data_IF_812343560742
#
_entry.id   IF_812343560742
#
_cell.length_a   1.000
_cell.length_b   1.000
_cell.length_c   1.000
_cell.angle_alpha   90.00
_cell.angle_beta   90.00
_cell.angle_gamma   90.00
#
_symmetry.space_group_name_H-M   'P 1'
#
loop_
_entity.id
_entity.type
_entity.pdbx_description
1 polymer ?
#
# COMPACT_ATOMS: atom_id res chain seq x y z
N UNK A 1 -33.72 -0.67 -1.15
CA UNK A 1 -32.44 0.18 -1.04
C UNK A 1 -31.51 -0.16 -0.07
N UNK A 2 -30.39 -0.66 -0.28
CA UNK A 2 -29.49 -1.31 0.59
C UNK A 2 -29.04 -0.36 1.26
N UNK A 3 -28.74 -0.11 2.31
CA UNK A 3 -28.18 0.79 3.69
C UNK A 3 -26.92 0.88 3.50
N UNK A 4 -25.88 1.35 2.58
CA UNK A 4 -24.36 1.57 2.72
C UNK A 4 -24.09 1.44 3.95
N UNK A 5 -23.21 0.10 4.42
CA UNK A 5 -23.09 -0.65 5.88
C UNK A 5 -21.43 0.31 6.02
N UNK A 6 -21.25 1.32 6.23
CA UNK A 6 -20.41 1.93 6.18
C UNK A 6 -18.68 1.19 7.43
N UNK A 7 -19.80 0.20 8.03
CA UNK A 7 -18.71 -0.17 9.10
C UNK A 7 -18.63 -1.80 7.87
N UNK A 8 -18.72 -2.15 7.10
CA UNK A 8 -18.57 -2.74 6.16
C UNK A 8 -17.44 -2.77 5.04
N UNK A 9 -17.57 -1.86 4.65
CA UNK A 9 -17.06 -1.01 4.10
C UNK A 9 -15.66 -0.85 4.79
N UNK A 10 -15.24 -0.04 5.65
CA UNK A 10 -14.35 -0.01 6.69
C UNK A 10 -13.72 -0.91 7.35
N UNK A 11 -14.18 -2.34 7.79
CA UNK A 11 -13.63 -3.83 7.72
C UNK A 11 -13.30 -4.36 6.56
N UNK A 12 -13.71 -4.04 5.94
CA UNK A 12 -12.94 -4.62 3.84
C UNK A 12 -12.18 -3.40 3.29
N UNK A 13 -12.23 -2.98 3.56
CA UNK A 13 -11.35 -1.38 2.99
C UNK A 13 -9.68 -2.27 2.00
N UNK A 14 -9.58 -3.38 2.35
CA UNK A 14 -8.57 -4.08 1.83
C UNK A 14 -8.63 -4.67 0.40
N UNK A 15 -9.90 -5.13 0.40
CA UNK A 15 -10.50 -5.59 -0.69
C UNK A 15 -11.07 -4.51 -1.69
N UNK A 16 -11.51 -3.74 -1.30
CA UNK A 16 -11.90 -2.10 -1.81
C UNK A 16 -10.42 -1.52 -2.63
N UNK A 17 -9.94 -1.61 -2.04
CA UNK A 17 -8.38 -1.72 -2.69
C UNK A 17 -8.01 -2.34 -3.93
N UNK A 18 -8.12 -3.68 -3.82
CA UNK A 18 -7.91 -4.27 -4.74
C UNK A 18 -8.65 -4.08 -6.15
N UNK A 19 -10.20 -4.06 -5.91
CA UNK A 19 -11.16 -3.30 -6.98
C UNK A 19 -10.14 -2.25 -7.51
N UNK A 20 -9.86 -1.04 -6.81
CA UNK A 20 -9.02 -0.03 -6.87
C UNK A 20 -7.83 -0.48 -7.82
N UNK A 21 -7.31 -1.19 -7.30
CA UNK A 21 -5.55 -1.61 -7.94
C UNK A 21 -6.18 -1.93 -9.82
N UNK A 22 -6.91 -2.70 -9.77
CA UNK A 22 -7.40 -3.48 -11.39
C UNK A 22 -8.26 -2.29 -11.63
N UNK A 23 -9.05 -1.53 -11.49
CA UNK A 23 -9.40 -0.32 -12.06
C UNK A 23 -8.19 1.06 -12.83
N UNK A 24 -7.57 1.34 -11.43
CA UNK A 24 -6.37 1.83 -11.34
C UNK A 24 -5.50 1.51 -12.77
N UNK A 25 -5.09 0.06 -12.66
CA UNK A 25 -4.07 -0.32 -13.67
C UNK A 25 -4.85 -0.19 -15.20
N UNK A 26 -5.64 -0.56 -15.45
CA UNK A 26 -6.49 -0.50 -16.35
C UNK A 26 -6.45 0.87 -17.08
N UNK A 27 -6.89 2.10 -16.27
CA UNK A 27 -6.88 3.49 -16.90
C UNK A 27 -5.19 3.68 -16.86
N UNK A 28 -4.35 3.22 -16.27
CA UNK A 28 -2.57 3.36 -16.73
C UNK A 28 -2.68 2.74 -18.08
N UNK A 29 -2.91 1.85 -18.49
CA UNK A 29 -2.45 0.84 -19.74
C UNK A 29 -3.61 1.55 -20.81
N UNK A 30 -4.72 1.68 -20.99
CA UNK A 30 -5.93 2.26 -21.84
C UNK A 30 -5.97 4.02 -22.05
N UNK A 31 -5.63 4.73 -21.16
CA UNK A 31 -6.06 5.94 -20.97
C UNK A 31 -5.29 7.02 -20.97
N UNK A 32 -3.82 5.91 -19.76
CA UNK A 32 -2.98 7.53 -19.80
C UNK A 32 -2.04 7.38 -21.22
N UNK A 33 -2.05 8.23 -21.91
CA UNK A 33 -0.52 8.00 -23.35
C UNK A 33 0.73 8.76 -22.52
N UNK A 34 1.15 10.00 -21.57
CA UNK A 34 1.98 10.32 -21.13
C UNK A 34 2.70 9.54 -19.91
N UNK A 35 3.94 9.68 -20.54
CA UNK A 35 4.87 8.32 -19.54
C UNK A 35 4.75 8.64 -17.77
N UNK A 36 4.38 10.01 -17.40
CA UNK A 36 4.54 10.48 -15.91
C UNK A 36 3.35 10.10 -15.70
N UNK A 37 2.11 10.27 -15.89
CA UNK A 37 0.80 9.75 -15.12
C UNK A 37 0.37 8.28 -15.45
N UNK A 38 1.00 7.47 -16.22
CA UNK A 38 0.87 5.96 -16.53
C UNK A 38 2.23 5.32 -15.62
N UNK A 39 3.23 5.89 -15.56
CA UNK A 39 4.40 5.55 -13.94
C UNK A 39 3.41 6.09 -12.85
N UNK A 40 2.75 7.21 -12.90
CA UNK A 40 2.58 7.49 -11.22
C UNK A 40 0.78 6.35 -10.99
N UNK A 41 0.46 6.33 -11.91
CA UNK A 41 -1.00 5.42 -12.21
C UNK A 41 -0.71 4.04 -11.74
N UNK A 42 0.81 3.45 -12.43
CA UNK A 42 1.32 2.19 -12.17
C UNK A 42 1.66 1.85 -10.58
N UNK A 43 1.87 2.88 -9.95
CA UNK A 43 2.40 3.59 -8.93
C UNK A 43 1.20 2.89 -7.82
N UNK A 44 0.53 3.61 -8.58
CA UNK A 44 -1.24 3.81 -7.13
C UNK A 44 -1.55 2.76 -7.31
N UNK A 45 -1.66 1.86 -8.27
CA UNK A 45 -1.86 -0.02 -8.55
C UNK A 45 -1.54 -0.78 -7.53
N UNK A 46 -0.08 -0.32 -7.90
CA UNK A 46 0.55 -1.21 -6.65
C UNK A 46 0.54 -0.79 -5.38
N UNK A 47 0.19 0.37 -5.20
CA UNK A 47 -0.05 0.46 -3.98
C UNK A 47 -1.36 0.08 -3.06
N UNK A 48 -2.01 -0.08 -3.68
CA UNK A 48 -3.36 -0.57 -3.72
C UNK A 48 -3.26 -2.24 -3.50
N UNK A 49 -2.47 -3.15 -4.47
CA UNK A 49 -2.39 -4.40 -4.52
C UNK A 49 -1.54 -4.57 -2.86
N UNK A 50 -0.32 -3.53 -2.54
CA UNK A 50 0.30 -3.43 -1.24
C UNK A 50 -0.48 -3.59 -0.33
N UNK A 51 -1.56 -2.68 0.07
CA UNK A 51 -2.72 -2.35 0.97
C UNK A 51 -3.21 -3.82 1.09
N UNK A 52 -3.60 -4.55 0.25
CA UNK A 52 -4.26 -5.67 0.13
C UNK A 52 -3.30 -6.95 0.42
N UNK A 53 -2.38 -6.92 0.33
CA UNK A 53 -1.06 -7.72 0.82
C UNK A 53 -0.97 -7.85 2.20
N UNK A 54 -0.53 -6.83 2.75
CA UNK A 54 -0.35 -6.51 4.13
C UNK A 54 -1.86 -6.68 5.10
N UNK A 55 -2.86 -6.18 4.78
CA UNK A 55 -4.09 -6.14 5.84
C UNK A 55 -5.44 -7.38 5.14
N UNK A 56 -5.16 -8.20 3.83
CA UNK A 56 -5.81 -9.03 2.93
C UNK A 56 -5.22 -10.19 3.16
N UNK A 57 -4.61 -11.19 2.00
CA UNK A 57 -4.28 -11.70 1.76
C UNK A 57 -2.71 -11.30 0.85
N UNK A 58 -1.58 -12.68 1.67
CA UNK A 58 -1.43 -13.15 3.38
C UNK A 58 -2.10 -12.36 4.71
N UNK A 59 -1.56 -11.13 4.47
CA UNK A 59 -1.94 -10.66 5.94
C UNK A 59 -0.72 -10.23 6.38
N UNK A 60 -0.80 -9.76 7.61
CA UNK A 60 -0.13 -10.39 8.93
C UNK A 60 1.10 -8.64 9.21
N UNK A 61 0.54 -7.63 8.62
CA UNK A 61 0.80 -6.36 8.85
C UNK A 61 0.59 -6.32 10.53
N UNK A 62 -0.59 -6.05 10.51
CA UNK A 62 -0.77 -5.42 12.13
C UNK A 62 0.60 -6.26 13.00
N UNK A 63 0.89 -7.61 12.85
CA UNK A 63 1.70 -8.59 14.09
C UNK A 63 3.29 -8.15 13.63
N UNK A 64 3.59 -7.37 11.93
CA UNK A 64 4.67 -7.07 11.74
C UNK A 64 4.99 -5.69 12.16
N UNK A 65 4.16 -5.25 12.44
CA UNK A 65 4.20 -3.78 12.74
C UNK A 65 4.53 -3.34 14.29
N UNK A 66 3.36 -4.73 15.03
CA UNK A 66 3.98 -4.58 16.23
C UNK A 66 4.81 -5.05 16.78
N UNK A 67 5.90 -5.98 15.90
CA UNK A 67 7.31 -6.57 16.50
C UNK A 67 8.04 -5.28 15.91
N UNK A 68 7.85 -4.85 15.09
CA UNK A 68 9.00 -3.91 14.11
C UNK A 68 9.35 -2.70 14.71
N UNK A 69 8.41 -1.95 14.52
CA UNK A 69 7.85 -0.54 14.82
C UNK A 69 7.83 -0.20 16.28
N UNK A 70 6.71 -1.19 17.11
CA UNK A 70 6.74 -1.00 18.49
C UNK A 70 7.62 -2.18 19.31
N UNK A 71 8.43 -2.73 18.87
CA UNK A 71 9.26 -3.61 19.58
C UNK A 71 8.86 -4.43 20.81
N UNK A 72 7.88 -5.17 19.85
CA UNK A 72 6.56 -6.31 20.52
C UNK A 72 7.27 -7.48 20.75
N UNK A 73 7.42 -7.96 22.06
CA UNK A 73 7.99 -9.25 22.27
C UNK A 73 7.07 -10.35 22.21
N UNK A 74 5.93 -10.17 21.96
CA UNK A 74 4.37 -11.48 22.04
C UNK A 74 4.40 -12.09 20.86
N UNK A 75 4.75 -13.27 20.94
CA UNK A 75 4.75 -14.43 20.19
C UNK A 75 3.58 -14.73 19.26
N UNK A 76 2.21 -14.29 19.22
CA UNK A 76 1.07 -15.25 19.24
C UNK A 76 1.05 -14.16 18.39
N UNK A 77 0.58 -13.85 17.05
CA UNK A 77 0.53 -12.79 15.80
C UNK A 77 -1.39 -12.93 15.87
N UNK A 78 -2.21 -14.14 16.33
CA UNK A 78 -3.82 -13.54 16.56
C UNK A 78 -4.26 -12.76 17.62
N UNK A 79 -2.77 -12.33 18.44
CA UNK A 79 -3.70 -11.16 19.23
C UNK A 79 -3.71 -9.67 18.61
N UNK A 80 -2.74 -9.41 17.77
CA UNK A 80 -2.80 -8.26 17.21
C UNK A 80 -3.42 -7.49 16.15
N UNK A 81 -4.73 -7.50 16.16
CA UNK A 81 -5.52 -7.03 14.61
C UNK A 81 -5.69 -5.12 14.86
N UNK A 82 -4.79 -4.33 13.81
CA UNK A 82 -5.30 -3.09 13.53
C UNK A 82 -6.72 -2.86 13.88
N UNK A 83 -6.76 -1.87 14.16
CA UNK A 83 -7.70 -0.81 13.91
C UNK A 83 -8.21 -0.41 12.61
N UNK A 84 -9.20 -0.87 11.81
CA UNK A 84 -9.40 -0.99 9.92
C UNK A 84 -9.60 0.48 9.65
N UNK A 85 -10.20 1.12 10.69
CA UNK A 85 -10.48 2.87 10.45
C UNK A 85 -8.94 3.79 10.23
N UNK A 86 -8.47 3.29 11.76
CA UNK A 86 -7.20 4.06 11.71
C UNK A 86 -5.97 3.77 10.45
N UNK A 87 -5.66 2.42 10.42
CA UNK A 87 -4.74 1.75 9.05
C UNK A 87 -5.91 2.10 7.39
N UNK A 88 -7.44 2.24 7.18
CA UNK A 88 -7.63 2.80 6.56
C UNK A 88 -7.55 4.10 5.87
N UNK A 89 -7.39 4.92 7.05
CA UNK A 89 -7.41 6.77 6.97
C UNK A 89 -6.18 6.58 6.69
N UNK A 90 -4.64 6.13 7.55
CA UNK A 90 -3.67 6.52 7.90
C UNK A 90 -3.27 5.82 6.22
N UNK A 91 -3.37 4.79 5.04
CA UNK A 91 -3.06 4.48 4.19
C UNK A 91 -3.73 5.03 2.86
N UNK A 92 -4.74 5.69 3.37
CA UNK A 92 -5.79 5.66 1.67
C UNK A 92 -5.19 7.80 1.61
N UNK A 93 -5.14 8.22 3.22
CA UNK A 93 -4.56 9.70 3.21
C UNK A 93 -3.12 9.59 2.73
N UNK A 94 -2.78 8.99 3.00
CA UNK A 94 -0.65 8.82 2.84
C UNK A 94 -0.92 8.27 0.73
N UNK A 95 -1.81 7.39 0.60
CA UNK A 95 -1.73 7.67 -0.73
C UNK A 95 -2.18 8.89 -1.24
N UNK A 96 -3.19 9.86 -1.06
CA UNK A 96 -3.74 10.72 -1.82
C UNK A 96 -2.62 12.10 -1.60
N UNK A 97 -2.11 11.84 -0.35
CA UNK A 97 -0.97 13.19 -0.67
C UNK A 97 -0.23 12.75 -1.49
N UNK A 98 0.74 11.72 -1.52
CA UNK A 98 2.12 11.41 -2.03
C UNK A 98 1.80 11.18 -3.46
N UNK A 99 0.42 9.89 -4.03
CA UNK A 99 0.66 9.66 -5.25
C UNK A 99 -0.56 10.28 -6.22
N UNK A 100 -1.90 10.47 -5.64
CA UNK A 100 -2.57 11.24 -6.45
C UNK A 100 -2.53 12.80 -6.35
N UNK A 101 -1.88 13.58 -5.53
CA UNK A 101 -1.22 15.18 -5.39
C UNK A 101 -1.06 15.34 -6.95
N UNK A 102 0.47 14.74 -6.98
CA UNK A 102 1.05 15.05 -8.00
C UNK A 102 0.61 14.55 -9.53
N UNK A 103 0.11 13.22 -9.78
CA UNK A 103 -0.87 13.14 -10.69
C UNK A 103 -1.72 14.44 -10.94
N UNK A 104 -2.34 15.27 -10.57
CA UNK A 104 -3.08 16.17 -10.41
C UNK A 104 -2.43 17.57 -10.94
N UNK A 105 -1.02 17.53 -10.19
CA UNK A 105 -0.23 18.51 -9.88
C UNK A 105 1.03 18.08 -11.00
N UNK A 106 0.93 17.68 -11.59
CA UNK A 106 2.34 17.14 -12.41
C UNK A 106 3.98 18.37 -12.49
N UNK A 107 3.97 19.39 -12.53
CA UNK A 107 4.49 20.76 -12.99
C UNK A 107 5.28 20.69 -12.05
N UNK A 108 4.99 20.74 -10.64
CA UNK A 108 5.35 20.38 -9.09
C UNK A 108 6.17 19.23 -8.86
N UNK A 109 7.24 19.78 -9.44
CA UNK A 109 8.60 18.81 -9.49
C UNK A 109 9.20 17.72 -8.08
N UNK A 110 8.73 18.95 -7.33
CA UNK A 110 8.88 18.27 -5.86
C UNK A 110 7.98 17.46 -5.19
N UNK A 111 6.73 17.14 -5.72
CA UNK A 111 5.43 16.13 -5.47
C UNK A 111 6.08 14.71 -6.16
N UNK A 112 6.30 15.04 -7.65
CA UNK A 112 6.55 13.79 -8.26
C UNK A 112 8.07 13.11 -7.71
N UNK A 113 9.26 14.03 -7.37
CA UNK A 113 10.14 13.22 -6.65
C UNK A 113 9.85 12.61 -4.92
N UNK A 114 9.21 13.48 -4.40
CA UNK A 114 8.45 12.54 -2.58
C UNK A 114 7.93 11.30 -3.53
N UNK A 115 7.08 11.00 -4.47
CA UNK A 115 6.26 10.02 -4.68
C UNK A 115 7.06 8.98 -4.96
N UNK A 116 8.98 9.38 -6.13
CA UNK A 116 9.56 8.33 -6.40
C UNK A 116 10.24 8.05 -4.83
N UNK A 117 10.27 8.96 -3.92
CA UNK A 117 11.65 8.67 -3.22
C UNK A 117 10.81 7.78 -1.86
N UNK A 118 9.23 7.64 -1.72
CA UNK A 118 8.39 6.99 -0.76
C UNK A 118 8.59 5.33 -1.88
N UNK A 119 8.19 5.34 -2.98
CA UNK A 119 8.08 4.24 -3.64
C UNK A 119 9.61 3.36 -3.44
N UNK A 120 10.59 3.87 -3.77
CA UNK A 120 12.16 3.73 -2.92
C UNK A 120 12.37 2.94 -1.74
N UNK A 121 11.94 3.60 -0.45
CA UNK A 121 12.03 3.44 0.68
C UNK A 121 11.33 2.45 1.32
N UNK A 122 9.96 2.28 -0.19
CA UNK A 122 8.60 1.49 0.84
C UNK A 122 9.95 -0.19 -0.18
N UNK A 123 10.30 0.26 -0.85
CA UNK A 123 10.67 -1.75 -1.85
C UNK A 123 12.00 -1.30 -0.68
N UNK A 124 12.92 -0.90 -0.37
CA UNK A 124 13.93 -0.95 0.96
C UNK A 124 13.46 -1.19 2.04
N UNK A 125 12.63 -1.03 2.61
CA UNK A 125 11.71 -0.94 3.87
C UNK A 125 11.59 -2.35 4.03
N UNK A 126 10.50 -3.07 2.81
CA UNK A 126 10.30 -4.63 2.65
C UNK A 126 11.21 -5.50 2.55
N UNK A 127 12.21 -5.43 1.39
CA UNK A 127 13.41 -6.17 1.08
C UNK A 127 14.29 -6.16 2.05
N UNK A 128 14.86 -5.32 2.46
CA UNK A 128 15.79 -5.51 3.89
C UNK A 128 15.47 -4.77 4.91
N UNK A 129 15.07 -3.68 5.22
CA UNK A 129 14.81 -3.54 6.98
C UNK A 129 13.99 -4.76 7.61
N UNK A 130 12.83 -4.99 7.00
CA UNK A 130 11.46 -5.93 8.09
C UNK A 130 12.18 -7.63 7.81
N UNK A 131 13.14 -7.84 6.91
CA UNK A 131 13.61 -9.32 6.58
C UNK A 131 14.73 -9.29 7.74
N UNK A 132 15.32 -8.05 7.95
CA UNK A 132 16.81 -8.38 8.75
C UNK A 132 16.02 -8.32 10.33
N UNK A 133 15.49 -7.04 10.46
CA UNK A 133 14.86 -7.55 12.14
C UNK A 133 13.89 -8.22 12.20
N UNK A 134 13.45 -9.00 11.23
CA UNK A 134 11.69 -10.44 11.90
C UNK A 134 12.74 -11.26 11.67
N UNK A 135 14.28 -11.57 11.10
CA UNK A 135 14.68 -12.94 10.58
C UNK A 135 13.90 -13.50 9.34
N UNK A 136 13.44 -13.34 9.13
CA UNK A 136 12.41 -13.68 7.88
C UNK A 136 12.91 -13.45 6.79
N UNK A 137 12.64 -14.25 5.56
CA UNK A 137 12.98 -14.23 4.34
C UNK A 137 11.60 -13.27 3.55
N UNK A 138 10.65 -13.43 4.12
CA UNK A 138 9.32 -12.70 3.44
C UNK A 138 8.56 -11.83 4.74
N UNK A 139 7.97 -10.85 4.25
CA UNK A 139 7.19 -9.85 5.30
C UNK A 139 6.10 -9.78 4.41
N UNK A 140 5.16 -9.15 4.93
CA UNK A 140 3.71 -8.80 4.06
C UNK A 140 4.44 -7.54 3.53
N UNK A 141 3.58 -7.42 2.41
CA UNK A 141 4.13 -5.98 1.41
C UNK A 141 5.16 -6.07 0.58
N UNK A 142 5.79 -7.28 0.64
CA UNK A 142 7.24 -7.68 0.07
C UNK A 142 6.68 -8.17 -1.31
N UNK A 143 5.75 -9.10 -1.06
CA UNK A 143 5.67 -9.93 -2.68
C UNK A 143 5.06 -8.83 -3.89
N UNK A 144 4.21 -7.29 -3.41
CA UNK A 144 3.97 -6.29 -4.32
C UNK A 144 4.86 -5.14 -4.55
N UNK A 145 5.49 -4.88 -2.85
CA UNK A 145 6.76 -3.79 -3.24
C UNK A 145 7.99 -5.17 -4.35
N UNK A 146 8.18 -6.39 -4.83
CA UNK A 146 9.36 -6.59 -5.67
C UNK A 146 8.46 -7.25 -6.72
N UNK A 147 7.83 -7.70 -6.61
CA UNK A 147 7.42 -8.08 -8.51
C UNK A 147 6.71 -7.36 -9.31
N UNK A 148 5.62 -6.57 -8.75
CA UNK A 148 5.07 -5.04 -9.30
C UNK A 148 5.99 -4.15 -9.19
N UNK A 149 7.05 -4.38 -8.84
CA UNK A 149 7.78 -2.60 -9.20
C UNK A 149 8.62 -3.03 -9.94
N UNK A 150 9.13 -4.43 -10.71
CA UNK A 150 9.69 -4.66 -11.41
C UNK A 150 9.65 -4.99 -13.36
N UNK A 151 9.28 -3.53 -13.63
CA UNK A 151 9.09 -3.59 -15.24
C UNK A 151 10.51 -4.05 -15.83
#
# INVERSE_FOLDING_TARGET
MGVFNMRRVINNWHNVSLVLAVVTALIAVFAAENIVPKLLLASIAVLFLHFFEEFGFPGGFPWMGMRVLMGSKEPNSTKWNCNNLSSMFGNWSFLILIYVLPLILPDVRFLLLAAMIFSLLELLAHLIVFNVKQRTIYNPGMFTGVFCSRR
#
